data_IF_748520139188
#
_entry.id   IF_748520139188
#
_cell.length_a   1.000
_cell.length_b   1.000
_cell.length_c   1.000
_cell.angle_alpha   90.00
_cell.angle_beta   90.00
_cell.angle_gamma   90.00
#
_symmetry.space_group_name_H-M   'P 1'
#
loop_
_entity.id
_entity.type
_entity.pdbx_description
1 polymer ?
#
# COMPACT_ATOMS: atom_id res chain seq x y z
N UNK A 1 21.88 2.31 1.67
CA UNK A 1 20.39 2.47 1.29
C UNK A 1 20.07 1.69 2.29
N UNK A 2 19.70 1.35 3.32
CA UNK A 2 18.54 0.73 4.26
C UNK A 2 16.70 0.81 4.00
N UNK A 3 16.23 -0.20 3.26
CA UNK A 3 14.81 -0.65 3.89
C UNK A 3 14.22 -0.66 5.45
N UNK A 4 12.62 -0.30 4.97
CA UNK A 4 12.17 -0.15 6.56
C UNK A 4 12.26 -1.79 7.09
N UNK A 5 12.12 -2.64 6.70
CA UNK A 5 12.86 -4.07 6.76
C UNK A 5 13.93 -4.65 6.75
N UNK A 6 15.41 -3.31 6.73
CA UNK A 6 16.09 -3.48 7.56
C UNK A 6 17.06 -4.22 6.57
N UNK A 7 16.98 -4.59 5.31
CA UNK A 7 17.45 -4.86 4.46
C UNK A 7 18.40 -3.76 3.02
N UNK A 8 19.75 -4.24 2.99
CA UNK A 8 20.28 -3.21 2.32
C UNK A 8 19.90 -3.41 0.78
N UNK A 9 19.34 -2.46 0.31
CA UNK A 9 18.96 -2.41 -1.04
C UNK A 9 19.72 -1.20 -2.04
N UNK A 10 21.01 -0.99 -1.38
CA UNK A 10 21.97 -0.36 -2.14
C UNK A 10 22.06 -0.51 -3.63
N UNK A 11 22.17 -1.67 -4.26
CA UNK A 11 22.51 -2.51 -5.46
C UNK A 11 21.36 -2.11 -6.44
N UNK A 12 20.02 -2.41 -5.97
CA UNK A 12 18.73 -2.00 -6.47
C UNK A 12 18.39 -0.66 -7.24
N UNK A 13 19.33 0.61 -6.79
CA UNK A 13 19.27 1.96 -6.77
C UNK A 13 20.71 2.72 -7.45
N UNK A 14 21.49 2.26 -8.57
CA UNK A 14 22.43 2.34 -8.48
C UNK A 14 22.68 4.18 -8.71
N UNK A 15 21.50 4.72 -9.14
CA UNK A 15 21.38 5.82 -9.44
C UNK A 15 21.55 6.84 -8.33
N UNK A 16 20.68 6.50 -7.18
CA UNK A 16 20.44 6.58 -5.83
C UNK A 16 22.36 6.70 -5.31
N UNK A 17 22.77 5.28 -5.47
CA UNK A 17 23.84 5.34 -4.98
C UNK A 17 25.23 6.16 -5.33
N UNK A 18 25.23 6.97 -6.57
CA UNK A 18 25.69 7.52 -7.16
C UNK A 18 25.72 9.34 -6.70
N UNK A 19 24.42 9.83 -6.19
CA UNK A 19 23.83 10.44 -6.32
C UNK A 19 24.47 10.86 -4.28
N UNK A 20 24.27 9.89 -3.22
CA UNK A 20 25.00 9.24 -2.19
C UNK A 20 26.19 9.96 -1.91
N UNK A 21 27.18 9.73 -3.11
CA UNK A 21 28.68 9.90 -3.12
C UNK A 21 29.03 11.94 -3.29
N UNK A 22 27.62 12.58 -3.66
CA UNK A 22 27.89 14.00 -4.08
C UNK A 22 27.42 14.54 -3.12
N UNK A 23 26.39 14.27 -1.81
CA UNK A 23 25.99 15.04 -0.72
C UNK A 23 27.19 14.91 0.20
N UNK A 24 27.11 15.63 1.30
CA UNK A 24 28.11 15.99 2.26
C UNK A 24 28.09 14.37 2.76
N UNK A 25 29.55 14.59 3.64
CA UNK A 25 29.33 13.23 4.90
C UNK A 25 28.81 13.19 5.70
N UNK A 26 27.96 12.47 6.69
CA UNK A 26 27.27 12.60 7.63
C UNK A 26 25.80 12.91 7.80
N UNK A 27 25.98 13.00 6.25
CA UNK A 27 24.02 12.68 6.22
C UNK A 27 23.44 11.77 6.30
N UNK A 28 22.11 11.37 7.26
CA UNK A 28 20.95 10.38 6.69
C UNK A 28 19.93 10.66 6.52
N UNK A 29 19.26 10.80 5.68
CA UNK A 29 17.83 11.13 4.90
C UNK A 29 16.69 9.63 5.10
N UNK A 30 15.60 9.80 5.35
CA UNK A 30 14.39 9.47 5.63
C UNK A 30 13.69 9.95 4.11
N UNK A 31 13.17 8.79 3.88
CA UNK A 31 12.47 8.97 1.93
C UNK A 31 11.98 8.06 1.59
N UNK A 32 10.86 8.34 0.67
CA UNK A 32 9.93 7.31 -0.21
C UNK A 32 11.23 6.98 -1.69
N UNK A 33 11.06 5.64 -1.69
CA UNK A 33 11.74 5.52 -3.81
C UNK A 33 10.55 5.42 -4.23
N UNK A 34 10.70 6.47 -5.26
CA UNK A 34 9.46 6.33 -5.91
C UNK A 34 10.29 6.24 -7.29
N UNK A 35 9.04 5.49 -8.49
CA UNK A 35 9.43 5.44 -9.81
C UNK A 35 8.87 7.07 -10.47
N UNK A 36 9.53 7.60 -10.71
CA UNK A 36 9.68 9.09 -11.76
C UNK A 36 9.49 8.61 -13.09
N UNK A 37 8.28 9.46 -13.24
CA UNK A 37 8.07 9.72 -15.25
C UNK A 37 9.00 10.42 -15.79
N UNK A 38 9.95 9.89 -16.82
CA UNK A 38 11.36 10.26 -17.37
C UNK A 38 10.94 11.70 -17.87
N UNK A 39 11.71 12.76 -17.48
CA UNK A 39 11.24 14.21 -17.99
C UNK A 39 10.35 14.84 -17.38
N UNK A 40 9.64 14.34 -16.62
CA UNK A 40 8.91 15.26 -15.77
C UNK A 40 9.57 16.09 -14.51
N UNK A 41 8.90 17.45 -13.98
CA UNK A 41 9.39 18.63 -12.91
C UNK A 41 9.31 18.10 -11.59
N UNK A 42 9.61 18.63 -11.12
CA UNK A 42 9.11 18.52 -9.44
C UNK A 42 7.70 19.19 -9.52
N UNK A 43 7.37 20.18 -10.19
CA UNK A 43 5.98 20.07 -10.62
C UNK A 43 5.24 19.47 -10.65
N UNK A 44 5.10 18.54 -11.50
CA UNK A 44 4.38 17.65 -12.15
C UNK A 44 4.78 16.62 -11.17
N UNK A 45 3.74 16.34 -9.82
CA UNK A 45 3.67 15.22 -9.41
C UNK A 45 3.42 14.04 -10.35
N UNK A 46 4.63 13.21 -11.17
CA UNK A 46 5.13 12.29 -11.95
C UNK A 46 5.18 10.43 -11.45
N UNK A 47 4.59 10.76 -10.03
CA UNK A 47 4.81 9.21 -9.45
C UNK A 47 4.27 8.03 -10.86
N UNK A 48 4.85 6.95 -10.85
CA UNK A 48 4.43 6.11 -11.74
C UNK A 48 4.37 4.64 -10.49
N UNK A 49 3.32 3.59 -11.20
CA UNK A 49 2.65 2.87 -10.50
C UNK A 49 3.66 2.30 -9.70
N UNK A 50 3.47 1.34 -8.65
CA UNK A 50 4.58 0.66 -7.61
C UNK A 50 4.88 -0.88 -8.42
N UNK A 51 3.88 -1.31 -9.22
CA UNK A 51 4.31 -2.25 -10.10
C UNK A 51 5.76 -2.75 -10.71
N UNK A 52 5.65 -1.13 -11.18
CA UNK A 52 7.37 -1.32 -11.78
C UNK A 52 8.28 -0.92 -11.02
N UNK A 53 7.92 -0.40 -9.78
CA UNK A 53 9.39 -0.49 -8.76
C UNK A 53 9.55 -1.79 -8.17
N UNK A 54 8.20 -2.22 -8.29
CA UNK A 54 8.33 -4.14 -7.95
C UNK A 54 9.33 -4.63 -8.62
N UNK A 55 8.67 -4.70 -10.18
CA UNK A 55 9.79 -5.31 -11.10
C UNK A 55 11.03 -4.82 -11.00
N UNK A 56 11.94 -4.22 -10.20
CA UNK A 56 13.02 -3.59 -10.09
C UNK A 56 13.47 -4.38 -8.67
N UNK A 57 12.46 -4.54 -7.66
CA UNK A 57 13.30 -5.01 -6.61
C UNK A 57 12.81 -6.67 -6.40
N UNK A 58 12.08 -6.98 -7.78
CA UNK A 58 12.32 -8.49 -7.90
C UNK A 58 13.01 -9.07 -8.60
N UNK A 59 14.01 -8.45 -9.59
CA UNK A 59 15.40 -9.20 -10.52
C UNK A 59 16.75 -9.15 -9.47
N UNK A 60 17.11 -10.11 -9.60
CA UNK A 60 18.53 -9.92 -9.03
C UNK A 60 19.62 -9.37 -9.60
N UNK A 61 19.73 -9.06 -10.91
CA UNK A 61 20.35 -8.11 -11.95
C UNK A 61 19.33 -6.74 -13.15
N UNK A 62 20.00 -5.73 -13.02
CA UNK A 62 18.97 -4.96 -13.19
C UNK A 62 19.38 -4.27 -15.02
N UNK A 63 19.39 -5.11 -15.85
CA UNK A 63 19.33 -4.44 -17.22
C UNK A 63 19.13 -2.79 -17.55
N UNK A 64 20.03 -2.49 -18.43
CA UNK A 64 19.76 -0.76 -18.83
C UNK A 64 18.28 -0.56 -19.29
N UNK A 65 17.88 -1.26 -19.88
CA UNK A 65 16.33 -1.39 -20.56
C UNK A 65 15.78 -0.72 -18.69
N UNK A 66 15.70 -1.73 -18.22
CA UNK A 66 14.44 -1.61 -16.73
C UNK A 66 14.84 -0.26 -16.03
N UNK A 67 16.60 -0.04 -15.76
CA UNK A 67 17.09 1.50 -15.47
C UNK A 67 16.20 2.59 -16.33
N UNK A 68 16.32 2.77 -17.57
CA UNK A 68 15.76 3.74 -18.21
C UNK A 68 13.69 3.68 -17.96
N UNK A 69 13.22 2.47 -18.48
CA UNK A 69 11.95 2.18 -18.44
C UNK A 69 11.10 2.20 -16.94
N UNK A 70 11.58 2.28 -15.08
CA UNK A 70 11.65 2.84 -14.17
C UNK A 70 12.61 3.46 -13.42
N UNK A 71 13.11 4.47 -14.00
CA UNK A 71 14.06 5.37 -13.28
C UNK A 71 13.62 5.92 -11.99
N UNK A 72 14.19 6.11 -10.71
CA UNK A 72 13.55 6.30 -9.43
C UNK A 72 14.31 7.55 -8.83
N UNK A 73 13.45 8.26 -8.28
CA UNK A 73 14.00 9.07 -7.29
C UNK A 73 13.68 8.95 -5.87
N UNK A 74 14.42 9.62 -4.96
CA UNK A 74 14.55 9.50 -3.62
C UNK A 74 13.61 10.88 -3.15
N UNK A 75 12.00 10.84 -2.29
CA UNK A 75 11.45 11.67 -2.15
C UNK A 75 11.60 11.88 -0.52
N UNK A 76 12.54 12.65 -0.04
CA UNK A 76 13.04 12.67 1.16
C UNK A 76 11.97 14.07 1.77
N UNK A 77 11.34 13.49 2.96
CA UNK A 77 10.70 13.83 4.05
C UNK A 77 11.35 14.34 5.18
N UNK A 78 12.20 13.69 5.93
CA UNK A 78 13.12 13.94 7.08
C UNK A 78 14.51 13.68 7.26
N UNK A 79 15.10 14.28 8.10
CA UNK A 79 16.30 14.59 7.94
C UNK A 79 16.84 14.04 8.98
N UNK A 80 17.43 12.87 9.55
CA UNK A 80 18.01 11.96 10.81
C UNK A 80 19.53 12.40 11.26
N UNK A 81 20.12 12.83 10.32
CA UNK A 81 21.71 13.10 10.83
C UNK A 81 22.34 14.05 9.56
N UNK A 82 22.82 15.23 10.31
CA UNK A 82 23.75 15.95 9.86
C UNK A 82 24.67 16.55 10.49
N UNK A 83 25.78 16.25 9.42
CA UNK A 83 27.48 16.42 9.80
C UNK A 83 27.71 15.68 10.83
N UNK A 84 27.53 14.43 10.73
CA UNK A 84 27.49 13.21 12.08
C UNK A 84 26.98 13.97 13.49
N UNK A 85 26.26 14.77 13.46
CA UNK A 85 25.53 14.89 14.19
C UNK A 85 24.05 13.59 14.67
N UNK A 86 23.47 13.15 15.30
CA UNK A 86 22.12 12.74 15.43
C UNK A 86 21.13 13.82 15.76
N UNK A 87 20.37 13.93 14.80
CA UNK A 87 19.19 14.89 14.76
C UNK A 87 17.77 14.58 15.20
N UNK A 88 17.57 12.89 15.77
CA UNK A 88 16.48 12.52 16.03
C UNK A 88 15.80 12.77 16.80
N UNK A 89 16.74 13.75 17.59
CA UNK A 89 16.17 14.34 18.94
C UNK A 89 16.48 15.66 18.95
N UNK A 90 16.11 16.01 17.51
CA UNK A 90 15.37 18.01 17.45
C UNK A 90 14.11 17.80 16.72
N UNK A 91 13.19 18.78 16.82
CA UNK A 91 11.95 18.92 16.87
C UNK A 91 11.26 18.75 14.79
N UNK A 92 10.26 18.13 14.70
CA UNK A 92 10.37 17.89 13.55
C UNK A 92 10.17 18.92 12.65
N UNK A 93 10.25 20.52 12.87
CA UNK A 93 10.45 21.45 11.79
C UNK A 93 11.91 21.82 11.77
N UNK A 94 12.76 21.69 12.85
CA UNK A 94 14.22 21.84 12.46
C UNK A 94 14.43 21.38 11.66
N UNK A 95 14.22 20.18 11.87
CA UNK A 95 14.72 18.75 10.67
C UNK A 95 14.24 19.22 9.21
N UNK A 96 13.10 19.72 9.06
CA UNK A 96 12.44 19.35 7.99
C UNK A 96 13.22 20.98 7.13
N UNK A 97 13.64 21.72 8.27
CA UNK A 97 13.92 23.28 7.43
C UNK A 97 15.69 22.94 7.24
N UNK A 98 16.11 21.99 8.41
CA UNK A 98 17.65 21.48 7.60
C UNK A 98 17.78 20.55 5.87
N UNK A 99 16.76 19.92 6.00
CA UNK A 99 16.42 19.31 4.90
C UNK A 99 16.41 19.74 3.06
N UNK A 100 15.25 20.70 3.86
CA UNK A 100 15.12 21.76 2.49
C UNK A 100 16.47 22.57 2.36
N UNK A 101 17.08 23.23 3.13
CA UNK A 101 18.49 23.58 3.07
C UNK A 101 19.64 23.00 2.10
N UNK A 102 19.63 21.55 2.80
CA UNK A 102 20.70 20.37 2.05
C UNK A 102 20.07 20.33 0.53
N UNK A 103 18.93 20.20 0.28
CA UNK A 103 18.21 20.02 -1.15
C UNK A 103 18.38 21.46 -1.68
N UNK A 104 17.88 22.82 -1.41
CA UNK A 104 18.69 23.68 -2.17
C UNK A 104 20.01 23.93 -2.53
N UNK A 105 20.80 23.21 -1.28
CA UNK A 105 22.15 23.29 -2.05
C UNK A 105 23.08 22.93 -2.65
N UNK A 106 22.47 21.48 -2.73
CA UNK A 106 22.70 20.11 -3.35
C UNK A 106 21.54 19.98 -4.48
N UNK A 107 21.03 20.98 -5.43
CA UNK A 107 20.21 20.57 -6.28
C UNK A 107 20.69 19.16 -7.49
N UNK A 108 20.61 18.37 -6.93
CA UNK A 108 21.22 17.12 -7.48
C UNK A 108 19.64 16.46 -7.60
N UNK A 109 19.10 15.74 -8.68
CA UNK A 109 18.49 14.79 -9.20
C UNK A 109 19.40 13.53 -9.02
N UNK A 110 19.00 12.41 -8.14
CA UNK A 110 16.99 12.46 -8.42
C UNK A 110 16.64 12.39 -6.54
N UNK A 111 16.93 13.76 -6.40
CA UNK A 111 16.55 14.10 -4.63
C UNK A 111 15.49 14.41 -4.92
N UNK A 112 13.87 14.66 -4.44
CA UNK A 112 12.86 15.48 -4.48
C UNK A 112 12.43 15.60 -2.84
N UNK A 113 12.22 16.92 -2.62
CA UNK A 113 11.51 16.91 -1.41
C UNK A 113 10.07 16.51 -1.43
N UNK A 114 9.59 16.18 -0.37
CA UNK A 114 8.01 16.32 -0.13
C UNK A 114 7.43 17.37 0.15
N UNK A 115 6.20 17.30 -1.12
CA UNK A 115 5.98 19.02 -0.46
C UNK A 115 5.24 18.29 0.64
N UNK A 116 5.37 19.91 0.97
CA UNK A 116 4.52 20.46 2.23
C UNK A 116 3.32 21.28 2.01
N UNK A 117 1.85 20.47 2.30
CA UNK A 117 0.90 20.92 1.97
C UNK A 117 0.14 21.69 2.82
N UNK A 118 -0.16 23.43 2.94
CA UNK A 118 -0.63 24.17 3.53
C UNK A 118 -1.97 24.18 3.09
N UNK A 119 -2.91 24.68 4.11
CA UNK A 119 -3.99 25.27 3.76
C UNK A 119 -5.07 26.18 4.92
N UNK A 120 -5.84 26.75 4.52
CA UNK A 120 -6.68 27.56 5.36
C UNK A 120 -7.20 27.04 6.87
N UNK A 121 -7.57 25.86 6.26
CA UNK A 121 -8.33 25.16 7.12
C UNK A 121 -8.49 23.45 7.05
N UNK A 122 -8.90 22.47 8.06
CA UNK A 122 -8.83 21.42 7.38
C UNK A 122 -9.83 20.69 6.44
N UNK A 123 -10.53 21.85 6.24
CA UNK A 123 -11.73 21.56 4.91
C UNK A 123 -10.81 21.49 3.35
N UNK A 124 -10.09 22.39 3.01
CA UNK A 124 -9.30 22.64 2.54
C UNK A 124 -8.29 21.28 2.20
N UNK A 125 -7.54 21.36 3.37
CA UNK A 125 -6.54 19.78 3.54
C UNK A 125 -7.45 18.35 2.95
N UNK A 126 -8.94 18.00 3.38
CA UNK A 126 -9.65 17.23 3.32
C UNK A 126 -9.79 17.27 2.31
N UNK A 127 -9.88 18.18 1.28
CA UNK A 127 -9.65 18.40 -0.26
C UNK A 127 -8.97 17.93 -1.17
N UNK A 128 -7.58 18.67 -0.66
CA UNK A 128 -6.72 18.11 -0.72
C UNK A 128 -6.15 16.59 -0.80
N UNK A 129 -6.49 16.29 0.14
CA UNK A 129 -6.16 14.52 0.26
C UNK A 129 -7.38 13.76 -0.57
N UNK A 130 -8.49 14.34 -0.77
CA UNK A 130 -9.18 13.74 -1.87
C UNK A 130 -8.70 13.60 -3.79
N UNK A 131 -7.66 14.21 -3.70
CA UNK A 131 -6.69 14.23 -4.78
C UNK A 131 -5.58 13.25 -4.80
N UNK A 132 -5.24 12.80 -3.75
CA UNK A 132 -4.21 11.78 -3.99
C UNK A 132 -4.41 10.40 -4.76
N UNK A 133 -5.54 10.03 -5.09
CA UNK A 133 -6.09 9.01 -6.12
C UNK A 133 -5.52 9.52 -7.47
N UNK A 134 -5.70 10.44 -7.52
CA UNK A 134 -5.08 11.07 -8.96
C UNK A 134 -3.81 11.00 -9.16
N UNK A 135 -3.74 11.51 -8.09
CA UNK A 135 -1.70 11.65 -8.13
C UNK A 135 -1.15 10.20 -7.86
N UNK A 136 -1.85 9.26 -7.42
CA UNK A 136 -0.97 8.16 -7.55
C UNK A 136 -0.79 7.89 -5.83
N UNK A 137 -0.92 8.38 -4.86
CA UNK A 137 -0.57 8.58 -3.67
C UNK A 137 -1.54 8.11 -2.65
N UNK A 138 -1.77 8.03 -1.33
CA UNK A 138 -2.46 7.23 -0.83
C UNK A 138 -3.44 8.20 0.26
N UNK A 139 -2.77 9.67 0.33
CA UNK A 139 -3.16 10.24 1.41
C UNK A 139 -1.84 11.26 1.82
N UNK A 140 -2.17 11.62 2.81
CA UNK A 140 -1.23 12.55 3.71
C UNK A 140 -0.97 12.04 4.93
N UNK A 141 0.32 12.34 5.27
CA UNK A 141 1.39 12.14 6.43
C UNK A 141 1.11 13.84 7.42
N UNK A 142 0.78 13.48 9.00
CA UNK A 142 0.28 14.19 9.42
C UNK A 142 1.20 14.43 10.43
N UNK A 143 2.10 15.29 10.58
CA UNK A 143 3.20 15.49 11.59
C UNK A 143 3.43 16.75 12.41
N UNK A 144 3.12 16.59 13.69
CA UNK A 144 3.53 17.70 15.13
C UNK A 144 4.79 18.26 15.00
N UNK A 145 4.68 19.63 14.74
CA UNK A 145 5.97 20.22 14.56
C UNK A 145 7.16 20.06 15.53
N UNK A 146 6.75 19.70 16.52
CA UNK A 146 7.44 19.78 17.97
C UNK A 146 8.20 17.92 18.19
N UNK A 147 7.98 17.00 17.45
CA UNK A 147 7.58 16.33 17.50
C UNK A 147 9.06 15.67 17.42
N UNK A 148 9.42 14.67 18.47
CA UNK A 148 10.95 13.90 18.42
C UNK A 148 10.95 12.71 16.87
N UNK A 149 11.76 12.63 16.18
CA UNK A 149 11.93 11.12 15.80
C UNK A 149 11.61 10.18 16.44
N UNK A 150 10.56 9.49 16.37
CA UNK A 150 10.06 8.21 17.51
C UNK A 150 11.31 6.89 16.70
N UNK A 151 11.48 6.04 17.32
CA UNK A 151 12.08 4.36 17.37
C UNK A 151 10.91 3.74 17.24
N UNK A 152 10.89 2.73 16.71
CA UNK A 152 9.98 1.67 16.27
C UNK A 152 8.41 2.26 16.07
N UNK A 153 7.80 1.49 17.08
CA UNK A 153 6.07 1.77 17.01
C UNK A 153 5.76 2.98 18.03
N UNK A 154 5.29 4.04 16.97
CA UNK A 154 5.44 5.27 18.01
C UNK A 154 3.44 5.74 17.66
N UNK A 155 2.82 4.45 18.09
CA UNK A 155 1.42 4.48 18.16
C UNK A 155 0.48 5.33 18.77
N UNK A 156 1.43 5.33 20.23
CA UNK A 156 0.90 6.01 21.53
C UNK A 156 1.66 7.42 21.89
N UNK A 157 2.24 7.46 21.27
CA UNK A 157 2.65 8.93 21.33
C UNK A 157 2.01 10.22 20.47
N UNK A 158 1.39 9.87 19.60
CA UNK A 158 0.61 10.35 18.88
C UNK A 158 1.20 11.82 18.00
N UNK A 159 2.38 11.28 17.41
CA UNK A 159 2.62 12.52 16.45
C UNK A 159 2.83 12.79 15.08
N UNK A 160 2.67 11.58 14.85
CA UNK A 160 2.61 11.23 13.27
C UNK A 160 1.49 10.34 12.88
N UNK A 161 0.52 11.05 12.13
CA UNK A 161 -0.85 10.35 11.26
C UNK A 161 -1.01 10.21 10.31
N UNK A 162 -0.99 8.96 10.06
CA UNK A 162 -1.42 8.60 8.18
C UNK A 162 -3.17 9.05 8.15
N UNK A 163 -3.20 10.34 7.03
CA UNK A 163 -4.19 10.32 6.63
C UNK A 163 -4.91 10.30 5.17
N UNK A 164 -5.06 9.04 5.62
CA UNK A 164 -5.54 7.83 3.84
C UNK A 164 -6.78 8.62 3.59
N UNK A 165 -6.78 8.09 1.93
CA UNK A 165 -8.28 7.76 1.40
C UNK A 165 -8.88 6.78 1.73
N UNK A 166 -10.45 6.88 1.47
CA UNK A 166 -10.86 5.87 1.82
C UNK A 166 -10.77 4.86 0.94
N UNK A 167 -9.92 3.30 1.22
CA UNK A 167 -10.35 2.32 0.41
C UNK A 167 -11.73 1.91 -0.54
N UNK A 168 -11.03 1.93 -2.12
CA UNK A 168 -12.22 1.44 -3.02
C UNK A 168 -12.80 -0.23 -2.23
N UNK A 169 -13.64 -0.14 -2.12
CA UNK A 169 -14.45 -1.12 -1.63
C UNK A 169 -15.37 -2.49 -2.42
N UNK A 170 -15.55 -3.76 -2.41
CA UNK A 170 -16.87 -4.16 -2.88
C UNK A 170 -17.27 -5.30 -1.93
N UNK A 171 -18.65 -5.24 -2.18
CA UNK A 171 -19.21 -6.79 -1.53
C UNK A 171 -18.65 -7.97 -1.98
N UNK A 172 -17.79 -8.85 -1.46
CA UNK A 172 -17.68 -10.28 -2.02
C UNK A 172 -17.85 -11.66 -1.51
N UNK A 173 -17.77 -12.32 -1.59
CA UNK A 173 -18.07 -13.77 -1.39
C UNK A 173 -17.17 -14.92 -1.11
N UNK A 174 -16.86 -15.21 -0.06
CA UNK A 174 -16.20 -16.23 0.78
C UNK A 174 -15.70 -17.32 -0.19
N UNK A 175 -14.99 -18.00 -0.77
CA UNK A 175 -15.20 -19.26 -1.48
C UNK A 175 -14.15 -20.34 -1.19
N UNK A 176 -13.04 -19.71 -0.67
CA UNK A 176 -11.77 -20.98 -0.14
C UNK A 176 -11.52 -20.28 1.24
N UNK A 177 -10.65 -21.19 2.03
CA UNK A 177 -10.04 -20.31 3.16
C UNK A 177 -8.99 -21.74 3.52
N UNK A 178 -8.04 -21.31 4.02
CA UNK A 178 -7.00 -21.75 4.21
C UNK A 178 -6.42 -21.40 5.71
N UNK A 179 -5.79 -22.50 6.37
CA UNK A 179 -5.02 -22.17 7.95
C UNK A 179 -4.45 -21.07 7.92
N UNK A 180 -4.32 -19.87 8.82
CA UNK A 180 -3.33 -19.35 9.13
C UNK A 180 -1.76 -19.59 9.74
N UNK A 181 -0.97 -19.33 9.84
CA UNK A 181 0.64 -19.13 10.29
C UNK A 181 0.50 -18.74 11.99
N UNK A 182 1.47 -19.54 12.62
CA UNK A 182 2.01 -18.82 14.10
C UNK A 182 0.72 -19.14 15.15
N UNK A 183 0.29 -17.64 15.47
CA UNK A 183 -1.11 -18.22 16.82
C UNK A 183 -2.33 -18.46 15.92
N UNK A 184 -2.18 -18.41 14.27
CA UNK A 184 -3.21 -18.61 13.89
C UNK A 184 -3.48 -20.07 13.68
N UNK A 185 -2.85 -21.11 13.53
CA UNK A 185 -2.46 -22.17 12.63
C UNK A 185 -3.65 -23.05 13.01
N UNK A 186 -4.20 -22.99 14.01
CA UNK A 186 -5.52 -23.84 14.51
C UNK A 186 -6.67 -23.37 13.51
N UNK A 187 -6.60 -22.02 13.31
CA UNK A 187 -7.87 -21.21 12.65
C UNK A 187 -7.95 -21.02 10.77
N UNK A 188 -9.15 -21.51 10.71
CA UNK A 188 -8.84 -20.56 8.89
C UNK A 188 -8.83 -19.11 8.72
N UNK A 189 -7.83 -18.62 9.00
CA UNK A 189 -7.96 -16.95 8.33
C UNK A 189 -7.14 -16.68 7.58
N UNK A 190 -6.92 -17.35 6.18
CA UNK A 190 -6.71 -17.24 5.04
C UNK A 190 -7.88 -17.39 4.02
N UNK A 191 -8.33 -15.99 3.70
CA UNK A 191 -9.37 -16.30 2.71
C UNK A 191 -9.27 -15.98 1.56
N UNK A 192 -9.85 -16.43 0.60
CA UNK A 192 -10.47 -16.38 -0.61
C UNK A 192 -12.05 -15.89 -1.46
N UNK A 193 -11.70 -14.47 -2.19
CA UNK A 193 -13.10 -13.85 -2.15
C UNK A 193 -13.17 -14.00 -3.77
N UNK A 194 -14.34 -13.41 -4.11
CA UNK A 194 -15.17 -14.13 -5.35
C UNK A 194 -15.69 -13.01 -5.16
N UNK A 195 -16.17 -12.55 -6.96
CA UNK A 195 -17.37 -12.04 -7.56
C UNK A 195 -17.89 -12.49 -8.32
N UNK A 196 -19.10 -12.02 -8.90
CA UNK A 196 -20.02 -12.66 -9.88
C UNK A 196 -19.27 -12.27 -11.34
N UNK A 197 -19.54 -13.56 -12.45
CA UNK A 197 -18.53 -12.80 -13.41
C UNK A 197 -19.71 -12.10 -14.42
N UNK A 198 -21.19 -12.23 -13.67
CA UNK A 198 -22.42 -11.45 -14.68
C UNK A 198 -23.52 -11.04 -13.19
N UNK A 199 -24.24 -9.58 -13.63
CA UNK A 199 -25.06 -8.96 -12.89
C UNK A 199 -26.17 -9.80 -12.18
N UNK A 200 -26.89 -9.46 -11.67
CA UNK A 200 -27.58 -10.15 -10.44
C UNK A 200 -28.87 -10.37 -11.46
N UNK A 201 -28.94 -11.63 -11.62
CA UNK A 201 -30.92 -12.24 -12.48
C UNK A 201 -30.14 -12.87 -13.55
N UNK A 202 -28.98 -12.92 -14.00
CA UNK A 202 -27.94 -13.25 -15.05
C UNK A 202 -28.64 -14.69 -14.92
N UNK A 203 -28.53 -15.93 -16.06
CA UNK A 203 -28.67 -17.47 -16.02
C UNK A 203 -27.51 -17.41 -15.78
N UNK A 204 -27.02 -18.78 -15.05
CA UNK A 204 -25.65 -19.15 -15.04
C UNK A 204 -24.55 -18.76 -15.00
N UNK A 205 -24.89 -17.33 -14.50
CA UNK A 205 -23.43 -17.03 -13.94
C UNK A 205 -22.46 -17.63 -12.46
N UNK A 206 -21.54 -17.64 -12.43
CA UNK A 206 -20.40 -17.96 -11.55
C UNK A 206 -19.71 -16.52 -11.03
N UNK A 207 -19.56 -17.49 -9.69
CA UNK A 207 -18.46 -16.50 -8.93
C UNK A 207 -17.05 -17.20 -9.14
N UNK A 208 -16.15 -15.29 -9.44
CA UNK A 208 -14.70 -15.51 -10.15
C UNK A 208 -13.97 -15.26 -8.83
N UNK A 209 -12.75 -15.62 -8.70
CA UNK A 209 -11.69 -15.29 -7.79
C UNK A 209 -10.98 -14.33 -8.03
N UNK A 210 -10.75 -13.29 -7.18
CA UNK A 210 -10.11 -11.96 -7.54
C UNK A 210 -9.36 -11.63 -6.26
N UNK A 211 -9.53 -12.35 -5.02
CA UNK A 211 -8.63 -11.38 -3.97
C UNK A 211 -8.50 -12.81 -2.81
N UNK A 212 -7.29 -12.43 -2.08
CA UNK A 212 -6.91 -12.82 -0.78
C UNK A 212 -6.96 -12.03 0.17
N UNK A 213 -7.80 -12.20 0.79
CA UNK A 213 -7.29 -11.37 2.96
C UNK A 213 -7.18 -12.06 3.99
N UNK A 214 -6.46 -11.84 4.92
CA UNK A 214 -6.14 -12.30 5.94
C UNK A 214 -6.51 -11.77 7.34
N UNK A 215 -6.83 -10.35 7.04
CA UNK A 215 -6.73 -9.06 7.90
C UNK A 215 -8.22 -8.84 8.10
N UNK A 216 -8.80 -7.84 9.21
CA UNK A 216 -9.85 -7.38 8.82
C UNK A 216 -11.04 -7.82 9.88
N UNK A 217 -11.08 -9.18 10.14
CA UNK A 217 -11.95 -9.45 11.56
C UNK A 217 -11.22 -9.42 12.79
N UNK A 218 -11.73 -8.96 13.88
CA UNK A 218 -12.10 -9.25 15.03
C UNK A 218 -11.27 -10.67 15.55
N UNK A 219 -11.01 -11.07 16.52
CA UNK A 219 -10.69 -12.92 16.70
C UNK A 219 -11.75 -13.08 17.32
N UNK A 220 -13.15 -12.56 17.70
CA UNK A 220 -14.49 -13.20 18.02
C UNK A 220 -14.60 -13.60 16.50
N UNK A 221 -15.43 -12.61 15.36
CA UNK A 221 -15.36 -13.01 14.18
C UNK A 221 -14.35 -13.76 13.36
N UNK A 222 -13.39 -14.19 13.54
CA UNK A 222 -12.95 -15.42 12.90
C UNK A 222 -12.96 -16.39 13.44
N UNK A 223 -13.50 -16.66 14.94
CA UNK A 223 -13.75 -17.88 15.59
C UNK A 223 -15.01 -18.31 15.10
N UNK A 224 -16.00 -17.17 14.82
CA UNK A 224 -17.02 -17.67 14.04
C UNK A 224 -17.33 -18.11 12.88
N UNK A 225 -16.77 -17.42 12.07
CA UNK A 225 -16.21 -17.62 10.31
C UNK A 225 -15.25 -19.34 10.25
N UNK A 226 -14.53 -19.13 11.32
CA UNK A 226 -14.09 -20.96 11.45
C UNK A 226 -15.04 -21.99 11.66
N UNK A 227 -15.52 -21.80 12.61
CA UNK A 227 -16.99 -22.87 12.31
C UNK A 227 -17.67 -22.88 11.93
N UNK A 228 -18.36 -21.93 10.60
CA UNK A 228 -19.22 -21.86 9.45
C UNK A 228 -18.44 -22.41 8.38
N UNK A 229 -16.87 -22.31 8.31
CA UNK A 229 -16.01 -22.93 7.34
C UNK A 229 -15.82 -24.53 7.38
N UNK A 230 -15.08 -25.01 8.77
CA UNK A 230 -15.32 -26.16 8.92
C UNK A 230 -17.12 -26.93 8.80
N UNK A 231 -18.00 -26.81 9.00
CA UNK A 231 -19.33 -26.85 8.56
C UNK A 231 -19.75 -26.85 7.01
N UNK A 232 -19.41 -26.43 6.35
CA UNK A 232 -19.57 -25.93 5.20
C UNK A 232 -18.20 -26.29 3.98
N UNK A 233 -17.25 -27.02 4.57
CA UNK A 233 -16.30 -27.29 3.70
C UNK A 233 -17.16 -28.40 2.53
N UNK A 234 -16.50 -28.09 1.31
CA UNK A 234 -16.98 -28.75 0.04
C UNK A 234 -16.06 -30.44 -0.37
N UNK A 235 -14.86 -29.30 -0.57
CA UNK A 235 -14.01 -29.91 -1.18
C UNK A 235 -12.80 -29.56 -0.41
N UNK A 236 -11.42 -30.50 -0.17
CA UNK A 236 -9.76 -30.15 0.84
C UNK A 236 -8.63 -30.29 -0.62
N UNK A 237 -8.38 -29.28 -0.90
CA UNK A 237 -6.94 -29.07 -2.13
C UNK A 237 -6.17 -28.85 -0.77
N UNK A 238 -5.35 -29.99 -0.48
CA UNK A 238 -4.44 -29.42 0.73
C UNK A 238 -4.55 -28.57 1.81
N UNK A 239 -3.83 -27.88 2.13
CA UNK A 239 -4.46 -27.04 3.05
C UNK A 239 -5.39 -26.13 2.62
N UNK A 240 -5.97 -26.00 1.60
CA UNK A 240 -6.81 -25.51 0.99
C UNK A 240 -8.39 -26.11 1.74
N UNK A 241 -9.34 -25.38 1.89
CA UNK A 241 -10.48 -25.92 2.10
C UNK A 241 -11.91 -25.27 0.69
N UNK A 242 -12.51 -25.70 0.25
CA UNK A 242 -13.34 -24.85 -0.68
C UNK A 242 -14.44 -25.22 0.31
N UNK A 243 -15.40 -24.04 0.60
CA UNK A 243 -16.61 -24.18 1.02
C UNK A 243 -17.94 -23.12 0.33
N UNK A 244 -18.93 -24.16 0.73
CA UNK A 244 -20.51 -23.29 0.16
C UNK A 244 -20.12 -21.78 0.25
N UNK A 245 -20.52 -21.23 -1.04
CA UNK A 245 -20.40 -19.60 -0.92
C UNK A 245 -21.90 -19.48 0.22
N UNK A 246 -22.04 -18.98 1.10
CA UNK A 246 -22.59 -18.54 2.04
C UNK A 246 -23.01 -17.15 2.92
N UNK A 247 -21.20 -16.59 2.90
CA UNK A 247 -20.59 -15.67 3.77
C UNK A 247 -20.22 -14.26 2.26
N UNK A 248 -20.83 -13.34 2.65
CA UNK A 248 -20.15 -12.27 2.20
C UNK A 248 -19.70 -11.14 2.95
N UNK A 249 -18.50 -10.43 2.32
CA UNK A 249 -17.60 -9.70 3.08
C UNK A 249 -17.68 -8.30 2.40
N UNK A 250 -17.67 -7.26 2.92
CA UNK A 250 -16.99 -6.26 2.13
C UNK A 250 -15.83 -5.81 2.38
N UNK A 251 -15.09 -6.11 1.14
CA UNK A 251 -13.63 -5.91 1.14
C UNK A 251 -12.85 -4.54 0.85
N UNK A 252 -12.14 -4.19 1.54
CA UNK A 252 -11.28 -2.52 1.30
C UNK A 252 -10.09 -3.44 1.00
N UNK A 253 -9.23 -2.25 -0.50
CA UNK A 253 -8.23 -2.20 -0.91
C UNK A 253 -7.82 -1.66 -1.44
N UNK A 254 -6.69 -0.86 -1.34
CA UNK A 254 -6.34 0.40 -1.70
C UNK A 254 -5.70 0.75 -3.33
N UNK A 255 -5.83 -0.12 -3.93
CA UNK A 255 -5.57 -0.09 -5.65
C UNK A 255 -5.95 -1.21 -6.59
N UNK A 256 -6.03 -1.30 -7.50
CA UNK A 256 -6.67 -2.10 -8.66
C UNK A 256 -5.98 -1.95 -9.84
N UNK A 257 -5.51 -2.49 -10.17
CA UNK A 257 -5.31 -3.11 -11.93
C UNK A 257 -5.59 -4.19 -12.77
N UNK A 258 -5.56 -4.38 -14.42
CA UNK A 258 -5.58 -5.07 -14.66
C UNK A 258 -4.47 -6.64 -14.21
N UNK A 259 -4.76 -7.37 -14.63
CA UNK A 259 -3.62 -8.56 -14.37
C UNK A 259 -4.01 -10.01 -14.70
N UNK A 260 -3.20 -10.47 -15.93
CA UNK A 260 -3.38 -11.73 -16.74
C UNK A 260 -2.75 -12.74 -16.18
N UNK A 261 -2.93 -12.58 -14.44
CA UNK A 261 -2.22 -13.80 -13.86
C UNK A 261 -3.44 -14.48 -13.00
N UNK A 262 -4.58 -13.45 -13.11
CA UNK A 262 -5.68 -13.62 -11.94
C UNK A 262 -6.70 -14.32 -13.13
N UNK A 263 -7.74 -14.96 -12.85
CA UNK A 263 -8.56 -15.77 -13.47
C UNK A 263 -9.94 -14.17 -13.88
N UNK A 264 -10.07 -13.60 -12.90
CA UNK A 264 -10.89 -12.14 -12.74
C UNK A 264 -10.38 -11.27 -13.70
N UNK A 265 -9.08 -11.38 -14.32
CA UNK A 265 -8.69 -10.35 -15.08
C UNK A 265 -8.13 -9.38 -14.03
N UNK A 266 -7.90 -9.21 -13.26
CA UNK A 266 -7.96 -7.71 -11.76
C UNK A 266 -7.47 -8.44 -10.93
N UNK A 267 -5.73 -7.37 -10.84
CA UNK A 267 -5.88 -7.58 -8.90
C UNK A 267 -5.72 -6.32 -8.31
N UNK A 268 -5.88 -7.16 -6.77
CA UNK A 268 -6.12 -5.46 -6.26
C UNK A 268 -5.19 -5.73 -5.01
N UNK A 269 -4.83 -4.46 -4.64
CA UNK A 269 -3.35 -4.03 -3.40
C UNK A 269 -4.09 -4.26 -2.19
N UNK A 270 -3.33 -5.14 -1.25
CA UNK A 270 -3.42 -4.70 0.18
C UNK A 270 -5.14 -4.85 0.60
N UNK A 271 -5.89 -6.09 0.08
CA UNK A 271 -6.83 -6.11 0.68
C UNK A 271 -7.58 -6.87 2.24
N UNK A 272 -8.39 -6.35 2.38
CA UNK A 272 -8.55 -6.46 3.71
C UNK A 272 -9.99 -6.80 3.91
N UNK A 273 -10.57 -7.29 4.98
CA UNK A 273 -12.04 -7.29 5.07
C UNK A 273 -12.19 -5.91 6.07
N UNK A 274 -13.27 -5.54 5.54
CA UNK A 274 -13.75 -4.61 6.12
C UNK A 274 -14.69 -4.63 7.40
N UNK A 275 -15.83 -5.36 7.30
CA UNK A 275 -17.01 -6.02 7.26
C UNK A 275 -17.55 -7.22 7.14
N UNK A 276 -18.60 -8.06 7.77
CA UNK A 276 -19.30 -9.55 7.84
C UNK A 276 -20.56 -8.85 7.07
N UNK A 277 -20.88 -9.42 5.85
CA UNK A 277 -22.09 -8.61 5.68
C UNK A 277 -23.47 -9.26 5.93
N UNK A 278 -23.48 -9.69 7.53
CA UNK A 278 -24.60 -10.65 7.42
C UNK A 278 -26.43 -10.34 6.81
N UNK A 279 -26.18 -8.86 6.98
CA UNK A 279 -27.22 -8.35 5.86
C UNK A 279 -27.69 -8.46 4.57
N UNK A 280 -26.58 -9.22 3.80
CA UNK A 280 -26.16 -9.27 1.91
C UNK A 280 -26.43 -11.10 1.82
N UNK A 281 -27.30 -11.20 1.34
CA UNK A 281 -27.08 -12.35 0.80
C UNK A 281 -26.44 -12.73 -0.33
N UNK A 282 -25.77 -13.85 -0.71
CA UNK A 282 -25.04 -14.36 -1.51
C UNK A 282 -24.93 -13.38 -3.05
N UNK A 283 -26.24 -13.72 -3.35
CA UNK A 283 -26.97 -13.09 -4.93
C UNK A 283 -26.93 -11.60 -5.17
N UNK A 284 -26.35 -10.93 -4.36
CA UNK A 284 -26.43 -9.30 -3.92
C UNK A 284 -24.83 -9.31 -3.95
N UNK A 285 -24.25 -10.13 -4.22
CA UNK A 285 -22.80 -9.48 -3.72
C UNK A 285 -22.37 -9.07 -5.30
N UNK A 286 -21.40 -8.16 -5.30
CA UNK A 286 -20.94 -7.51 -6.60
C UNK A 286 -20.35 -8.71 -7.58
N UNK A 287 -20.40 -7.79 -8.24
CA UNK A 287 -19.71 -8.73 -9.92
C UNK A 287 -18.50 -8.15 -10.63
N UNK A 288 -17.78 -8.58 -11.88
CA UNK A 288 -17.10 -8.15 -12.30
C UNK A 288 -16.96 -6.48 -12.71
N UNK A 289 -18.08 -6.27 -13.88
CA UNK A 289 -18.63 -4.89 -13.95
C UNK A 289 -18.03 -3.60 -12.72
N UNK A 290 -18.59 -4.24 -11.49
CA UNK A 290 -18.59 -3.07 -10.54
C UNK A 290 -17.10 -2.83 -10.33
N UNK A 291 -16.22 -3.99 -10.07
CA UNK A 291 -14.48 -4.20 -10.34
C UNK A 291 -13.68 -3.35 -11.28
N UNK A 292 -14.15 -3.35 -12.39
CA UNK A 292 -13.77 -2.85 -13.72
C UNK A 292 -14.32 -1.21 -13.88
N UNK A 293 -15.45 -0.74 -13.29
CA UNK A 293 -15.47 0.32 -13.06
C UNK A 293 -14.65 1.14 -12.18
N UNK A 294 -14.15 0.86 -11.45
CA UNK A 294 -12.81 0.95 -10.29
C UNK A 294 -11.47 1.28 -10.99
N UNK A 295 -11.31 0.65 -12.47
CA UNK A 295 -10.06 0.62 -12.87
C UNK A 295 -9.86 2.19 -13.41
N UNK A 296 -11.00 2.54 -13.51
CA UNK A 296 -10.82 3.99 -14.03
C UNK A 296 -9.98 5.44 -13.70
#
# INVERSE_FOLDING_TARGET
MWSRGEELVTERFPELHSLAQTLPDGVVLDGEILVWKPGATEAELAVQPFSLLQQRLGRKTLGKKLLTDAPVVLQAYDLLEWQGEDWRNRPQHERRSQLERLVDAYPLAPVLLSPLLTGPDWANLAHQREQSRSLGVEGLMLKQREALYGVGRTKDMGTWWKWKIDPFSVDAVLIYAQRGHGRRASLYSDYTFAVWDAPAGTPERALVPFAKAYSGLSDEEMRKVDAIIRKTTVETFGPVRSVTPTLVFELGFEGIALSRRHKSGIAVRFPRMLRWRLDKPVEEADDLATLQALLA
#
